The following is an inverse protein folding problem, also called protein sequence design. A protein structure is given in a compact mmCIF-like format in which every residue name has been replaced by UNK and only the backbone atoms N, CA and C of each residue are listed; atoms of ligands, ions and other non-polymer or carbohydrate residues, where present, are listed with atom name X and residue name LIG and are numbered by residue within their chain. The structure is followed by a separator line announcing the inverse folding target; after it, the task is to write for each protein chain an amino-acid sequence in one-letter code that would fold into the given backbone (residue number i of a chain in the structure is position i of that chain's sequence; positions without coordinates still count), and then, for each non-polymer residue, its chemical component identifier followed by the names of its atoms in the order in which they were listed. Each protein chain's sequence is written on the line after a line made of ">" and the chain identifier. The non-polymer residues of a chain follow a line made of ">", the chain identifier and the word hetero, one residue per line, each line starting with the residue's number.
data_IF_836501744827
#
_entry.id   IF_836501744827
#
_cell.length_a   1.000
_cell.length_b   1.000
_cell.length_c   1.000
_cell.angle_alpha   90.00
_cell.angle_beta   90.00
_cell.angle_gamma   90.00
#
_symmetry.space_group_name_H-M   'P 1'
#
loop_
_entity.id
_entity.type
_entity.pdbx_description
1 polymer ?
#
# COMPACT_ATOMS: atom_id res chain seq x y z
N UNK A 1 18.31 -13.74 -25.73
CA UNK A 1 18.50 -13.67 -24.72
C UNK A 1 17.45 -12.09 -24.68
N UNK A 2 16.51 -12.10 -23.62
CA UNK A 2 15.42 -10.98 -23.04
C UNK A 2 17.20 -9.85 -22.75
N UNK A 3 16.78 -8.85 -23.03
CA UNK A 3 16.82 -7.90 -22.13
C UNK A 3 16.52 -7.63 -20.54
N UNK A 4 17.23 -7.48 -19.93
CA UNK A 4 16.77 -7.63 -18.40
C UNK A 4 15.89 -6.04 -18.41
N UNK A 5 15.07 -5.39 -17.92
CA UNK A 5 14.39 -4.33 -17.33
C UNK A 5 14.25 -4.73 -15.56
N UNK A 6 15.50 -3.54 -15.55
CA UNK A 6 15.68 -3.38 -14.02
C UNK A 6 13.71 -3.03 -13.37
N UNK A 7 13.06 -1.87 -13.83
CA UNK A 7 12.46 -1.54 -13.06
C UNK A 7 11.47 -1.18 -14.05
N UNK A 8 9.89 -1.07 -13.98
CA UNK A 8 8.73 -0.86 -14.82
C UNK A 8 7.48 -1.17 -13.87
N UNK A 9 6.64 0.35 -14.36
CA UNK A 9 5.57 0.24 -14.05
C UNK A 9 4.42 -1.16 -14.16
N UNK A 10 3.80 -1.46 -12.91
CA UNK A 10 2.95 -2.45 -12.68
C UNK A 10 1.22 -2.16 -12.83
N UNK A 11 0.75 -1.17 -13.29
CA UNK A 11 -0.11 -0.44 -13.35
C UNK A 11 -1.10 -0.26 -14.78
N UNK A 12 -1.98 -0.31 -15.12
CA UNK A 12 -3.15 0.05 -16.63
C UNK A 12 -2.48 1.31 -17.15
N UNK A 13 -1.84 1.16 -18.25
CA UNK A 13 -1.98 2.31 -18.98
C UNK A 13 -2.42 3.91 -18.89
N UNK A 14 -1.67 4.63 -18.88
CA UNK A 14 -2.17 5.73 -18.68
C UNK A 14 -1.37 6.82 -19.68
N UNK A 15 -2.39 7.46 -20.33
CA UNK A 15 -1.95 7.89 -21.71
C UNK A 15 -0.73 8.95 -21.58
N UNK A 16 -1.62 10.18 -20.90
CA UNK A 16 -0.78 11.26 -20.51
C UNK A 16 0.48 11.11 -19.86
N UNK A 17 0.19 10.27 -19.14
CA UNK A 17 2.09 9.54 -18.51
C UNK A 17 2.69 8.94 -19.46
N UNK A 18 2.12 8.02 -20.41
CA UNK A 18 3.35 7.14 -20.95
C UNK A 18 3.88 6.47 -20.56
N UNK A 19 3.14 5.85 -19.34
CA UNK A 19 3.77 4.77 -18.54
C UNK A 19 2.44 3.76 -18.10
N UNK A 20 2.52 2.52 -17.76
CA UNK A 20 1.72 1.31 -17.46
C UNK A 20 1.69 0.30 -18.27
N UNK A 21 1.01 -0.82 -18.10
CA UNK A 21 0.40 -1.73 -18.95
C UNK A 21 -0.75 -1.41 -19.74
N UNK A 22 -0.46 -1.68 -21.44
CA UNK A 22 -1.68 -1.81 -22.20
C UNK A 22 -2.21 -3.16 -22.19
N UNK A 23 -2.86 -3.44 -22.11
CA UNK A 23 -3.87 -4.91 -21.72
C UNK A 23 -4.83 -5.15 -23.23
N UNK A 24 -4.55 -5.93 -24.11
CA UNK A 24 -5.57 -6.06 -25.06
C UNK A 24 -5.57 -7.97 -24.95
N UNK A 25 -6.41 -8.57 -25.99
CA UNK A 25 -6.78 -10.28 -25.87
C UNK A 25 -5.58 -10.37 -26.54
N UNK A 26 -5.07 -11.15 -25.82
CA UNK A 26 -4.24 -11.91 -26.30
C UNK A 26 -2.56 -11.27 -25.77
N UNK A 27 -2.06 -9.84 -25.75
CA UNK A 27 -1.30 -9.17 -25.78
C UNK A 27 -0.82 -8.43 -24.80
N UNK A 28 -0.18 -8.08 -24.49
CA UNK A 28 -0.03 -6.56 -23.33
C UNK A 28 1.32 -6.30 -24.01
N UNK A 29 1.30 -5.08 -23.68
CA UNK A 29 2.23 -3.58 -24.33
C UNK A 29 2.65 -3.00 -23.16
N UNK A 30 4.29 -3.21 -22.22
CA UNK A 30 4.36 -2.33 -21.27
C UNK A 30 5.02 -0.79 -21.96
N UNK A 31 4.44 0.00 -21.42
CA UNK A 31 5.16 1.25 -21.60
C UNK A 31 5.99 2.25 -20.38
N UNK A 32 7.00 2.84 -21.23
CA UNK A 32 7.40 3.46 -20.19
C UNK A 32 8.03 5.28 -20.86
N UNK A 33 8.04 5.96 -20.33
CA UNK A 33 8.25 6.79 -20.96
C UNK A 33 7.80 7.65 -22.39
N UNK A 34 6.32 6.72 -23.00
CA UNK A 34 5.61 6.92 -24.09
C UNK A 34 6.08 6.11 -24.86
N UNK A 35 7.30 5.23 -24.62
CA UNK A 35 8.01 4.05 -25.74
C UNK A 35 7.31 2.57 -24.93
N UNK A 36 6.98 1.92 -25.96
CA UNK A 36 6.59 0.82 -25.63
C UNK A 36 8.06 -0.34 -25.56
N UNK A 37 8.25 -0.13 -24.74
CA UNK A 37 9.74 -1.46 -23.93
C UNK A 37 9.44 -2.66 -23.91
N UNK A 38 8.19 -3.22 -24.01
CA UNK A 38 8.42 -4.98 -23.85
C UNK A 38 6.91 -5.23 -24.34
N UNK A 39 6.79 -6.18 -25.46
CA UNK A 39 5.30 -6.94 -26.06
C UNK A 39 5.22 -8.16 -25.91
N UNK A 40 4.47 -9.22 -24.89
CA UNK A 40 4.53 -9.92 -24.78
C UNK A 40 2.79 -11.21 -24.74
N UNK A 41 2.98 -11.92 -25.37
CA UNK A 41 1.42 -12.58 -25.00
C UNK A 41 1.34 -13.33 -24.10
N UNK A 42 -0.34 -13.26 -23.86
CA UNK A 42 -0.79 -13.61 -22.50
C UNK A 42 -2.36 -14.39 -22.97
N UNK A 43 -2.22 -15.43 -21.92
CA UNK A 43 -4.10 -15.90 -21.85
C UNK A 43 -5.05 -15.54 -20.97
N UNK A 44 -4.69 -14.32 -20.49
CA UNK A 44 -5.50 -13.89 -19.23
C UNK A 44 -6.61 -13.82 -20.13
N UNK A 45 -8.07 -14.08 -19.65
CA UNK A 45 -9.15 -14.19 -20.18
C UNK A 45 -9.84 -12.26 -19.98
N UNK A 46 -9.29 -11.47 -18.83
CA UNK A 46 -9.75 -10.20 -18.56
C UNK A 46 -8.41 -9.18 -18.30
N UNK A 47 -8.72 -8.07 -18.49
CA UNK A 47 -8.05 -7.17 -17.80
C UNK A 47 -7.86 -7.52 -16.44
N UNK A 48 -9.19 -7.39 -15.60
CA UNK A 48 -9.48 -7.75 -14.14
C UNK A 48 -8.53 -9.48 -13.93
N UNK A 49 -8.54 -10.07 -14.33
CA UNK A 49 -8.08 -11.16 -14.30
C UNK A 49 -5.84 -10.84 -14.41
N UNK A 50 -6.00 -10.02 -15.32
CA UNK A 50 -4.48 -9.87 -15.46
C UNK A 50 -3.89 -9.04 -14.76
N UNK A 51 -4.61 -8.35 -14.09
CA UNK A 51 -3.68 -7.54 -12.77
C UNK A 51 -4.17 -8.25 -11.95
N UNK A 52 -5.05 -8.98 -11.40
CA UNK A 52 -5.52 -9.63 -9.57
C UNK A 52 -4.73 -10.72 -9.59
N UNK A 53 -4.61 -11.64 -10.64
CA UNK A 53 -3.70 -12.58 -10.61
C UNK A 53 -2.27 -12.50 -10.81
N UNK A 54 -1.46 -11.07 -10.77
CA UNK A 54 -0.42 -10.82 -10.68
C UNK A 54 0.25 -10.92 -12.07
N UNK A 55 -0.39 -11.60 -12.97
CA UNK A 55 -0.20 -11.92 -14.34
C UNK A 55 1.02 -11.17 -14.98
N UNK A 56 0.88 -10.03 -14.73
CA UNK A 56 1.96 -9.44 -15.37
C UNK A 56 3.39 -9.24 -15.47
N UNK A 57 3.39 -9.92 -14.03
CA UNK A 57 4.62 -10.14 -13.20
C UNK A 57 5.43 -11.67 -14.32
N UNK A 58 4.39 -12.59 -14.54
CA UNK A 58 4.84 -13.95 -14.90
C UNK A 58 5.08 -13.31 -16.68
N UNK A 59 3.86 -12.64 -17.09
CA UNK A 59 4.12 -12.30 -18.63
C UNK A 59 5.23 -11.23 -19.04
N UNK A 60 6.15 -10.91 -18.21
CA UNK A 60 7.05 -9.55 -18.48
C UNK A 60 8.29 -10.24 -17.72
N UNK A 61 8.59 -11.61 -17.44
CA UNK A 61 9.87 -11.99 -16.36
C UNK A 61 11.23 -11.76 -16.70
N UNK A 62 11.35 -10.30 -17.63
CA UNK A 62 12.65 -10.00 -17.29
C UNK A 62 12.38 -8.32 -16.14
N UNK A 63 11.85 -8.27 -16.21
CA UNK A 63 11.00 -6.98 -15.02
C UNK A 63 11.87 -7.24 -13.70
N UNK A 64 12.35 -7.02 -13.00
CA UNK A 64 12.74 -7.35 -11.47
C UNK A 64 12.04 -6.39 -10.68
N UNK A 65 11.33 -5.11 -10.28
CA UNK A 65 11.24 -4.67 -9.88
C UNK A 65 9.44 -3.40 -10.37
N UNK A 66 8.52 -3.66 -9.58
CA UNK A 66 7.45 -3.10 -10.28
C UNK A 66 7.22 -1.63 -9.13
N UNK A 67 6.58 -0.84 -10.04
CA UNK A 67 6.28 0.27 -9.42
C UNK A 67 4.81 0.82 -9.66
N UNK A 68 3.86 1.65 -8.93
CA UNK A 68 2.50 1.88 -9.07
C UNK A 68 2.44 3.33 -9.28
N UNK A 69 2.40 3.85 -10.08
CA UNK A 69 2.01 5.64 -10.37
C UNK A 69 2.89 6.34 -9.89
N UNK A 70 4.33 5.88 -9.35
CA UNK A 70 5.24 6.77 -8.70
C UNK A 70 5.89 5.91 -8.00
N UNK A 71 7.03 6.19 -8.47
CA UNK A 71 8.90 5.94 -8.22
C UNK A 71 9.45 6.91 -7.16
N UNK A 72 8.35 6.71 -5.94
CA UNK A 72 8.65 7.07 -4.42
C UNK A 72 10.05 6.24 -3.95
N UNK A 73 11.10 6.76 -3.25
CA UNK A 73 12.09 6.29 -2.81
C UNK A 73 12.77 7.39 -1.96
N UNK A 74 12.48 7.90 -0.62
CA UNK A 74 12.91 8.41 0.34
C UNK A 74 12.94 8.38 1.65
N UNK A 75 13.10 9.23 2.11
CA UNK A 75 13.09 8.78 3.58
C UNK A 75 11.90 9.35 4.60
N UNK A 76 11.40 8.61 5.78
CA UNK A 76 10.03 8.73 6.18
C UNK A 76 10.20 8.58 7.79
N UNK A 77 9.84 9.44 8.57
CA UNK A 77 10.35 9.09 10.14
C UNK A 77 8.69 9.38 10.94
N UNK A 78 8.39 8.41 11.81
CA UNK A 78 7.33 8.08 12.63
C UNK A 78 7.68 8.18 13.88
N UNK A 79 6.45 8.78 14.31
CA UNK A 79 6.50 9.13 15.65
C UNK A 79 5.37 7.91 17.01
N UNK A 80 5.90 7.85 17.98
CA UNK A 80 5.25 6.95 18.52
C UNK A 80 3.70 8.00 18.90
N UNK A 81 2.52 7.28 18.89
CA UNK A 81 1.27 7.70 19.47
C UNK A 81 1.37 8.98 20.23
N UNK A 82 1.08 9.76 20.10
CA UNK A 82 1.24 11.49 21.09
C UNK A 82 -0.03 11.63 21.67
N UNK A 83 -0.80 11.23 21.16
CA UNK A 83 -2.09 11.23 22.53
C UNK A 83 -3.59 10.93 21.59
N UNK A 84 -4.60 11.39 21.77
CA UNK A 84 -6.24 10.96 21.52
C UNK A 84 -6.38 12.38 20.81
N UNK A 85 -7.06 12.28 19.58
CA UNK A 85 -7.79 13.40 19.00
C UNK A 85 -9.22 13.46 19.58
N UNK A 86 -10.06 12.10 19.77
CA UNK A 86 -11.42 11.90 20.55
C UNK A 86 -11.48 10.74 21.51
N UNK A 87 -12.41 9.98 21.68
CA UNK A 87 -12.31 8.73 22.80
C UNK A 87 -11.86 7.81 22.34
N UNK A 88 -12.00 7.37 21.04
CA UNK A 88 -11.72 6.49 19.81
C UNK A 88 -10.68 6.53 18.80
N UNK A 89 -10.09 7.78 18.77
CA UNK A 89 -9.05 8.16 17.49
C UNK A 89 -7.70 8.66 18.31
N UNK A 90 -6.91 7.47 17.95
CA UNK A 90 -5.19 8.04 18.19
C UNK A 90 -4.80 8.31 17.23
N UNK A 91 -3.71 9.40 17.60
CA UNK A 91 -2.71 10.02 16.51
C UNK A 91 -1.52 9.72 17.33
N UNK A 92 -0.42 10.27 15.51
CA UNK A 92 0.79 10.80 15.77
C UNK A 92 1.34 11.04 14.37
N UNK A 93 2.33 11.23 14.57
CA UNK A 93 2.75 12.12 12.90
C UNK A 93 3.87 10.97 12.21
N UNK A 94 4.00 11.22 10.71
CA UNK A 94 4.89 10.68 9.83
C UNK A 94 5.74 12.04 9.12
N UNK A 95 6.45 12.31 8.97
CA UNK A 95 7.59 13.18 8.87
C UNK A 95 8.31 12.45 7.36
N UNK A 96 8.24 13.22 6.38
CA UNK A 96 8.74 12.91 5.02
C UNK A 96 9.85 13.78 4.39
N UNK A 97 10.97 13.55 3.51
CA UNK A 97 11.98 14.07 3.19
C UNK A 97 13.03 14.68 4.05
N UNK A 98 12.51 15.30 4.92
CA UNK A 98 13.46 15.41 5.85
C UNK A 98 13.06 16.65 7.32
N UNK A 99 13.78 16.90 8.50
CA UNK A 99 13.57 17.88 9.67
C UNK A 99 12.77 18.79 8.90
N UNK A 100 12.82 19.82 8.06
CA UNK A 100 12.52 20.82 7.57
C UNK A 100 11.32 20.72 6.91
N UNK A 101 9.95 19.47 6.86
CA UNK A 101 9.00 19.49 6.09
C UNK A 101 8.08 19.02 7.54
N UNK A 102 6.76 19.93 7.42
CA UNK A 102 6.29 19.11 8.64
C UNK A 102 5.63 17.48 8.61
N UNK A 103 5.36 17.35 10.03
CA UNK A 103 5.01 16.30 10.17
C UNK A 103 3.43 16.13 9.77
N UNK A 104 3.01 15.01 9.02
CA UNK A 104 1.75 14.87 8.87
C UNK A 104 1.17 13.75 9.47
N UNK A 105 -0.34 13.86 9.91
CA UNK A 105 -0.88 13.13 10.82
C UNK A 105 -1.15 11.80 10.79
N UNK A 106 -1.12 10.74 10.96
CA UNK A 106 -1.49 9.46 11.24
C UNK A 106 -2.23 9.08 11.89
N UNK A 107 -3.54 8.48 11.91
CA UNK A 107 -4.90 7.96 12.74
C UNK A 107 -4.90 6.62 12.91
N UNK A 108 -5.14 6.06 14.05
CA UNK A 108 -6.04 4.54 14.52
C UNK A 108 -7.75 5.27 15.00
N UNK A 109 -8.24 4.71 14.61
CA UNK A 109 -9.84 5.10 14.69
C UNK A 109 -10.66 3.95 14.79
N UNK A 110 -12.03 3.67 15.46
CA UNK A 110 -12.71 2.62 15.77
C UNK A 110 -13.97 2.51 14.05
N UNK A 111 -12.85 1.24 13.58
CA UNK A 111 -13.91 1.15 11.97
C UNK A 111 -14.84 0.10 12.28
N UNK A 112 -15.34 -0.40 13.84
CA UNK A 112 -16.41 -1.30 13.83
C UNK A 112 -15.84 -2.17 14.53
N UNK A 113 -15.59 -3.41 13.38
CA UNK A 113 -15.04 -4.82 13.64
C UNK A 113 -13.37 -4.92 13.45
N UNK A 114 -12.83 -3.76 13.13
CA UNK A 114 -11.61 -3.43 12.90
C UNK A 114 -10.74 -2.07 13.56
N UNK A 115 -9.74 -1.95 13.52
CA UNK A 115 -9.53 -0.80 14.17
C UNK A 115 -8.47 -0.17 12.53
N UNK A 116 -9.24 1.03 12.15
CA UNK A 116 -8.96 1.83 10.95
C UNK A 116 -7.69 3.06 10.95
N UNK A 117 -6.47 2.50 10.45
CA UNK A 117 -5.47 3.15 10.38
C UNK A 117 -4.93 4.06 9.35
N UNK A 118 -5.88 5.17 9.43
CA UNK A 118 -5.12 6.48 8.29
C UNK A 118 -3.62 6.54 8.43
N UNK A 119 -2.66 6.84 6.90
CA UNK A 119 -1.65 6.55 7.35
C UNK A 119 -1.42 7.82 5.98
N UNK A 120 -1.26 9.20 5.32
CA UNK A 120 -1.40 10.10 4.84
C UNK A 120 0.34 9.68 3.77
N UNK A 121 -0.33 9.94 2.49
CA UNK A 121 0.85 9.87 1.27
C UNK A 121 1.87 10.69 1.87
N UNK A 122 3.02 10.67 1.34
CA UNK A 122 4.00 11.56 0.62
C UNK A 122 3.54 13.10 0.10
N UNK A 123 3.82 13.98 0.34
CA UNK A 123 3.53 15.12 -0.93
C UNK A 123 3.74 14.52 -2.18
N UNK A 124 2.21 15.34 -3.02
CA UNK A 124 2.68 14.91 -4.69
C UNK A 124 2.50 13.19 -4.52
N UNK A 125 2.20 12.74 -3.99
CA UNK A 125 2.18 11.26 -3.92
C UNK A 125 0.87 10.25 -3.47
N UNK A 126 -0.31 11.44 -3.68
CA UNK A 126 -2.06 11.03 -3.33
C UNK A 126 -2.32 10.47 -4.73
N UNK A 127 -2.09 9.02 -4.74
CA UNK A 127 -2.38 8.42 -5.69
C UNK A 127 -3.37 6.95 -5.04
N UNK A 128 -4.40 6.85 -5.47
CA UNK A 128 -5.24 5.52 -4.89
C UNK A 128 -4.68 4.40 -5.26
N UNK A 129 -3.89 4.35 -6.21
CA UNK A 129 -3.27 2.92 -6.85
C UNK A 129 -1.68 2.58 -6.39
N UNK A 130 -1.30 3.38 -5.67
CA UNK A 130 0.14 3.50 -5.25
C UNK A 130 0.14 2.40 -3.44
N UNK A 131 -0.99 1.42 -3.12
CA UNK A 131 -1.56 1.00 -2.82
C UNK A 131 -0.28 -0.19 -2.05
N UNK A 132 0.64 -0.49 -2.47
CA UNK A 132 2.24 -0.85 -1.89
C UNK A 132 2.82 0.22 -0.74
N UNK A 133 2.86 1.26 -1.81
CA UNK A 133 3.65 2.94 -0.69
C UNK A 133 2.82 2.91 0.51
N UNK A 134 1.17 2.36 0.64
CA UNK A 134 0.38 2.88 1.48
C UNK A 134 0.18 1.73 2.67
N UNK A 135 0.58 0.44 2.33
CA UNK A 135 0.75 -0.96 2.98
C UNK A 135 1.90 -0.26 3.73
N UNK A 136 3.51 -0.31 2.96
CA UNK A 136 4.55 -0.17 4.01
C UNK A 136 4.62 1.19 4.96
N UNK A 137 3.85 1.92 4.58
CA UNK A 137 3.65 3.31 5.61
C UNK A 137 3.11 2.57 6.69
N UNK A 138 1.41 1.99 6.43
CA UNK A 138 0.76 1.42 7.67
C UNK A 138 1.72 0.27 8.60
N UNK A 139 2.31 -0.18 7.98
CA UNK A 139 3.18 -1.08 8.66
C UNK A 139 4.33 -0.57 9.53
N UNK A 140 5.14 0.28 9.12
CA UNK A 140 6.17 1.43 9.30
C UNK A 140 4.94 1.94 10.78
N UNK A 141 4.55 2.43 10.80
CA UNK A 141 3.25 3.07 11.92
C UNK A 141 2.88 2.15 12.89
N UNK A 142 2.56 0.69 12.45
CA UNK A 142 2.39 -0.48 13.42
C UNK A 142 3.72 -0.86 14.31
N UNK A 143 4.45 -0.87 13.00
CA UNK A 143 6.16 -1.82 13.82
C UNK A 143 6.72 -0.69 14.66
N UNK A 144 6.73 0.97 14.68
CA UNK A 144 6.93 1.78 15.83
C UNK A 144 6.18 1.79 17.18
N UNK A 145 4.72 1.25 17.28
CA UNK A 145 3.95 1.05 18.23
C UNK A 145 4.12 -0.41 18.59
N UNK A 146 4.85 -0.69 18.23
CA UNK A 146 4.75 -2.13 18.49
C UNK A 146 6.71 -2.66 19.08
N UNK A 147 7.40 -1.63 19.18
CA UNK A 147 8.77 -1.64 19.00
C UNK A 147 9.92 -1.90 18.13
N UNK A 148 8.88 -3.04 17.20
CA UNK A 148 9.69 -3.22 15.96
C UNK A 148 10.22 -2.76 15.07
N UNK A 149 10.28 -1.14 14.91
CA UNK A 149 10.96 -0.03 14.34
C UNK A 149 11.11 0.74 15.31
N UNK A 150 12.03 1.45 15.22
CA UNK A 150 13.03 2.44 16.32
C UNK A 150 11.81 3.90 16.06
N UNK A 151 11.29 3.97 16.90
CA UNK A 151 10.76 5.83 16.80
C UNK A 151 11.41 6.87 16.35
N UNK A 152 11.03 8.18 15.53
CA UNK A 152 11.61 9.39 15.73
C UNK A 152 12.96 8.86 14.91
N UNK A 153 12.90 7.79 14.09
CA UNK A 153 14.29 7.43 13.39
C UNK A 153 13.86 7.91 11.97
N UNK A 154 14.39 8.38 10.37
CA UNK A 154 15.01 8.50 9.29
C UNK A 154 15.08 7.08 8.97
N UNK A 155 14.37 6.70 8.02
CA UNK A 155 14.16 4.81 7.05
C UNK A 155 13.76 5.17 5.45
N UNK A 156 14.79 5.02 5.29
CA UNK A 156 14.76 4.48 3.34
C UNK A 156 13.54 4.09 3.19
N UNK A 157 12.40 4.41 2.99
CA UNK A 157 10.80 3.96 2.17
C UNK A 157 10.92 4.03 0.70
N UNK A 158 10.49 2.94 0.12
CA UNK A 158 10.46 3.13 -1.49
C UNK A 158 9.13 2.68 -1.71
N UNK A 159 8.08 2.83 -3.00
CA UNK A 159 7.13 2.21 -3.44
C UNK A 159 7.24 1.16 -4.68
N UNK A 160 8.33 1.02 -4.65
CA UNK A 160 8.45 -0.29 -5.89
C UNK A 160 8.34 -1.59 -4.97
N UNK A 161 8.71 -2.33 -5.59
CA UNK A 161 7.78 -3.83 -5.46
C UNK A 161 9.27 -4.46 -6.06
N UNK A 162 9.51 -5.74 -5.82
CA UNK A 162 10.00 -6.55 -6.02
C UNK A 162 9.04 -7.89 -6.29
N UNK A 163 9.67 -8.18 -8.04
CA UNK A 163 8.56 -9.68 -8.86
C UNK A 163 8.15 -10.30 -7.83
N UNK A 164 8.91 -10.39 -6.93
CA UNK A 164 8.48 -11.87 -5.92
C UNK A 164 7.88 -11.45 -4.43
N UNK A 165 7.99 -10.56 -4.11
CA UNK A 165 7.09 -9.58 -3.45
C UNK A 165 5.63 -9.31 -3.64
N UNK A 166 5.47 -9.06 -4.97
CA UNK A 166 4.25 -8.54 -5.20
C UNK A 166 3.00 -9.37 -4.47
N UNK A 167 3.05 -10.62 -4.41
CA UNK A 167 1.79 -11.29 -3.55
C UNK A 167 1.60 -11.00 -1.79
N UNK A 168 3.10 -10.33 -1.57
CA UNK A 168 2.67 -9.93 -0.53
C UNK A 168 2.48 -8.26 0.03
N UNK A 169 3.00 -7.57 -1.40
CA UNK A 169 2.31 -6.36 -1.06
C UNK A 169 1.36 -5.92 -1.67
N UNK A 170 0.19 -6.95 -2.33
CA UNK A 170 -1.05 -6.74 -2.67
C UNK A 170 -1.58 -8.15 -2.16
N UNK A 171 -2.09 -8.21 -1.31
CA UNK A 171 -2.51 -10.06 -0.79
C UNK A 171 -3.92 -10.11 -1.21
N UNK A 172 -4.67 -11.02 -1.47
CA UNK A 172 -6.01 -11.70 -1.51
C UNK A 172 -6.71 -11.92 -0.37
N UNK A 173 -6.04 -11.52 0.64
CA UNK A 173 -6.46 -11.90 1.99
C UNK A 173 -6.57 -10.46 2.85
N UNK A 174 -7.26 -10.80 3.87
CA UNK A 174 -7.41 -9.65 5.12
C UNK A 174 -5.84 -10.30 6.00
N UNK A 175 -5.08 -11.23 5.75
CA UNK A 175 -3.79 -11.05 6.49
C UNK A 175 -3.08 -10.32 6.47
N UNK A 176 -2.68 -10.36 5.00
CA UNK A 176 -1.86 -8.89 4.59
C UNK A 176 -1.89 -7.44 5.34
N UNK A 177 -3.25 -7.45 5.82
CA UNK A 177 -3.50 -5.78 5.67
C UNK A 177 -3.72 -5.86 7.21
N UNK A 178 -3.51 -6.68 8.45
CA UNK A 178 -3.88 -7.32 9.58
C UNK A 178 -2.39 -6.84 10.22
N UNK A 179 -2.77 -6.18 11.19
CA UNK A 179 -1.83 -5.71 12.64
C UNK A 179 -2.70 -6.15 13.75
N UNK A 180 -2.14 -6.59 15.12
CA UNK A 180 -2.85 -6.33 16.45
C UNK A 180 -2.54 -5.02 16.85
N UNK A 181 -3.64 -4.49 17.48
CA UNK A 181 -3.41 -3.05 18.17
C UNK A 181 -2.16 -3.33 19.18
N UNK A 182 -1.19 -2.75 19.54
CA UNK A 182 -0.20 -2.63 20.60
C UNK A 182 -0.75 -2.72 21.88
N UNK A 183 -0.14 -3.50 22.80
CA UNK A 183 -0.70 -3.00 24.46
C UNK A 183 -0.70 -1.81 24.92
N UNK A 184 0.02 -0.81 24.21
CA UNK A 184 0.03 0.40 24.98
C UNK A 184 -0.73 1.53 24.54
N UNK A 185 -1.21 0.98 23.19
CA UNK A 185 -2.13 1.72 22.34
C UNK A 185 -3.81 1.43 23.31
N UNK A 186 -3.32 0.51 23.36
CA UNK A 186 -5.06 -0.27 24.10
C UNK A 186 -5.25 0.25 25.83
N UNK A 187 -3.80 0.72 26.23
CA UNK A 187 -3.89 1.32 27.69
C UNK A 187 -4.25 2.81 27.55
N UNK A 188 -4.38 3.67 26.10
CA UNK A 188 -4.49 4.89 25.71
C UNK A 188 -6.04 5.04 25.53
N UNK A 189 -6.84 3.79 25.27
CA UNK A 189 -8.36 3.91 25.06
C UNK A 189 -9.15 3.48 26.36
N UNK A 190 -8.65 2.39 26.44
CA UNK A 190 -8.64 1.72 27.56
C UNK A 190 -9.83 2.54 28.75
N UNK A 191 -9.05 3.79 29.32
CA UNK A 191 -10.00 4.19 30.28
C UNK A 191 -11.40 5.13 30.24
N UNK A 192 -12.23 4.65 28.98
CA UNK A 192 -13.30 5.48 28.87
C UNK A 192 -14.12 3.99 28.74
N UNK A 193 -14.20 2.92 28.61
CA UNK A 193 -15.11 1.94 28.22
C UNK A 193 -15.12 1.41 29.45
N UNK A 194 -16.25 1.61 30.58
CA UNK A 194 -16.69 1.09 31.78
C UNK A 194 -16.65 -0.73 31.71
N UNK A 195 -15.67 -1.06 32.51
CA UNK A 195 -15.70 -2.60 33.46
C UNK A 195 -15.86 -3.81 32.03
N UNK A 196 -15.54 -3.51 31.12
CA UNK A 196 -15.20 -4.83 29.93
C UNK A 196 -13.57 -4.83 29.62
N UNK A 197 -13.35 -6.15 29.82
CA UNK A 197 -12.09 -6.22 29.68
C UNK A 197 -11.83 -6.61 27.96
N UNK A 198 -10.89 -4.90 27.80
CA UNK A 198 -10.63 -4.26 26.63
C UNK A 198 -10.57 -5.75 25.82
N UNK A 199 -11.56 -6.03 24.48
CA UNK A 199 -11.45 -7.09 23.83
C UNK A 199 -10.85 -6.53 22.31
N UNK A 200 -9.63 -5.99 22.43
CA UNK A 200 -9.35 -5.48 21.43
C UNK A 200 -8.02 -6.49 20.61
N UNK A 201 -8.32 -7.41 20.73
CA UNK A 201 -8.04 -8.20 19.59
C UNK A 201 -7.82 -7.84 17.94
N UNK A 202 -9.10 -6.43 17.85
CA UNK A 202 -9.55 -6.17 16.57
C UNK A 202 -8.17 -6.11 15.61
N UNK A 203 -8.58 -6.24 14.39
CA UNK A 203 -7.39 -6.56 13.30
C UNK A 203 -7.03 -4.80 13.20
N UNK A 204 -5.76 -4.14 12.82
CA UNK A 204 -5.61 -3.17 12.05
C UNK A 204 -5.58 -3.21 10.84
N UNK A 205 -6.70 -2.70 9.66
CA UNK A 205 -6.48 -2.18 8.61
C UNK A 205 -5.91 -1.22 7.91
N UNK A 206 -6.05 -0.85 7.19
CA UNK A 206 -6.12 0.45 5.99
C UNK A 206 -7.39 1.21 5.68
N UNK A 207 -7.90 2.38 6.41
CA UNK A 207 -8.78 3.06 6.29
C UNK A 207 -9.33 2.95 4.88
N UNK A 208 -10.21 3.30 4.60
CA UNK A 208 -10.99 3.35 3.15
C UNK A 208 -10.30 1.90 2.15
N UNK A 209 -10.14 1.13 2.94
CA UNK A 209 -9.51 -0.27 1.92
C UNK A 209 -10.30 -1.43 2.07
N UNK A 210 -11.28 -1.99 1.05
CA UNK A 210 -11.80 -3.10 1.39
C UNK A 210 -10.71 -4.13 2.15
N UNK A 211 -11.34 -4.60 3.21
CA UNK A 211 -10.10 -5.54 3.66
C UNK A 211 -9.85 -7.08 3.73
N UNK A 212 -11.29 -7.27 3.24
CA UNK A 212 -11.21 -8.65 2.55
C UNK A 212 -10.48 -9.35 1.30
N UNK A 213 -10.49 -8.11 0.53
CA UNK A 213 -9.82 -8.29 -0.47
C UNK A 213 -8.96 -7.15 -1.20
N UNK A 214 -8.23 -6.46 -0.43
CA UNK A 214 -6.62 -5.83 -0.92
C UNK A 214 -6.56 -5.55 -2.27
N UNK A 215 -6.27 -6.67 -2.64
CA UNK A 215 -6.10 -6.60 -4.68
C UNK A 215 -7.38 -6.39 -5.29
N UNK A 216 -8.27 -6.61 -5.03
CA UNK A 216 -9.48 -6.65 -5.83
C UNK A 216 -10.16 -5.35 -5.41
N UNK A 217 -9.41 -4.31 -4.49
CA UNK A 217 -9.79 -2.87 -3.98
C UNK A 217 -8.66 -2.35 -4.93
N UNK A 218 -7.54 -2.60 -4.75
CA UNK A 218 -6.73 -2.01 -6.05
C UNK A 218 -6.88 -2.22 -7.64
N UNK A 219 -7.57 -3.13 -8.04
CA UNK A 219 -7.85 -3.73 -9.18
C UNK A 219 -9.04 -2.62 -9.56
N UNK A 220 -10.30 -2.02 -8.48
CA UNK A 220 -11.41 -1.14 -9.09
C UNK A 220 -10.69 0.09 -9.11
N UNK A 221 -9.38 0.52 -8.08
CA UNK A 221 -8.85 2.06 -7.82
C UNK A 221 -8.08 2.16 -9.60
N UNK A 222 -7.25 1.04 -9.98
CA UNK A 222 -7.47 1.31 -11.45
C UNK A 222 -8.38 1.46 -12.64
N UNK A 223 -9.71 1.46 -12.31
CA UNK A 223 -11.16 1.73 -13.05
C UNK A 223 -11.14 0.35 -13.87
N UNK A 224 -10.53 -1.16 -13.30
CA UNK A 224 -10.73 -2.68 -13.52
C UNK A 224 -12.35 -3.38 -13.21
N UNK A 225 -12.84 -3.95 -13.56
CA UNK A 225 -14.47 -4.20 -13.22
C UNK A 225 -14.10 -5.61 -13.42
N UNK A 226 -14.50 -6.59 -12.58
CA UNK A 226 -14.97 -8.31 -12.83
C UNK A 226 -15.62 -8.56 -13.71
N UNK A 227 -15.64 -9.39 -14.82
CA UNK A 227 -15.48 -9.57 -16.25
C UNK A 227 -16.28 -8.55 -16.78
N UNK A 228 -14.99 -7.96 -17.32
CA UNK A 228 -14.62 -7.22 -18.31
C UNK A 228 -13.41 -7.66 -18.99
#
# INVERSE_FOLDING_TARGET
>A
MTTPILLAPGHVYVPHLGTGIQYAPGVATLYQGGDAIAQAAHDCPTAWAFWYDLAFARVFPQVQTWWFRSLWTQRARFSRAQGMLDATTVYGYVQYLDEETPGDMWTIHDGGDHWALDVPYPPNEVQPINLPLRYALAQAVVGVQNDDIQADTWYTLTSTVERLELSDALPTDERGCTALLPRRMGMLIAPLIDDDPIPDQRPIRLAGIDAHDPRAAWCRRMGLTPGA
#
